data_IF_538592425747
#
_entry.id   IF_538592425747
#
_cell.length_a   1.000
_cell.length_b   1.000
_cell.length_c   1.000
_cell.angle_alpha   90.00
_cell.angle_beta   90.00
_cell.angle_gamma   90.00
#
_symmetry.space_group_name_H-M   'P 1'
#
loop_
_entity.id
_entity.type
_entity.pdbx_description
1 polymer ?
#
# COMPACT_ATOMS: atom_id res chain seq x y z
N UNK A 1 -16.51 -23.95 -19.56
CA UNK A 1 -16.58 -23.74 -18.15
C UNK A 1 -15.28 -22.96 -17.75
N UNK A 2 -15.93 -21.42 -17.65
CA UNK A 2 -14.85 -20.75 -17.54
C UNK A 2 -13.89 -21.07 -15.89
N UNK A 3 -12.78 -21.26 -15.62
CA UNK A 3 -11.85 -21.62 -14.78
C UNK A 3 -12.21 -20.41 -13.50
N UNK A 4 -13.32 -21.37 -12.78
CA UNK A 4 -13.24 -20.44 -11.47
C UNK A 4 -12.63 -21.01 -10.41
N UNK A 5 -10.81 -20.73 -10.96
CA UNK A 5 -9.99 -20.99 -9.71
C UNK A 5 -9.00 -19.93 -9.32
N UNK A 6 -9.39 -19.17 -10.06
CA UNK A 6 -8.08 -17.76 -9.48
C UNK A 6 -8.60 -16.68 -9.68
N UNK A 7 -9.59 -16.18 -8.83
CA UNK A 7 -10.49 -14.99 -8.80
C UNK A 7 -10.30 -14.68 -6.99
N UNK A 8 -9.42 -15.16 -6.31
CA UNK A 8 -8.84 -14.44 -4.72
C UNK A 8 -8.01 -13.13 -5.03
N UNK A 9 -8.37 -12.00 -3.93
CA UNK A 9 -7.41 -11.30 -3.10
C UNK A 9 -6.04 -11.98 -3.38
N UNK A 10 -4.80 -11.30 -4.27
CA UNK A 10 -3.36 -12.15 -4.33
C UNK A 10 -2.99 -10.77 -3.17
N UNK A 11 -2.33 -11.29 -1.85
CA UNK A 11 -1.64 -10.69 -0.74
C UNK A 11 0.01 -9.82 -1.57
N UNK A 12 0.48 -11.18 -2.25
CA UNK A 12 1.74 -11.31 -2.49
C UNK A 12 2.21 -10.18 -3.62
N UNK A 13 1.07 -10.10 -4.85
CA UNK A 13 1.21 -9.48 -5.86
C UNK A 13 0.89 -7.81 -5.12
N UNK A 14 0.00 -7.74 -4.70
CA UNK A 14 -0.60 -6.17 -4.17
C UNK A 14 0.73 -5.78 -3.01
N UNK A 15 1.39 -6.85 -2.27
CA UNK A 15 2.39 -6.26 -1.83
C UNK A 15 3.44 -5.87 -2.37
N UNK A 16 3.85 -6.32 -3.48
CA UNK A 16 5.16 -6.15 -4.04
C UNK A 16 4.68 -4.68 -4.96
N UNK A 17 3.66 -4.35 -5.21
CA UNK A 17 3.38 -3.04 -5.51
C UNK A 17 3.31 -2.31 -4.66
N UNK A 18 2.99 -2.23 -3.66
CA UNK A 18 3.02 -1.12 -2.79
C UNK A 18 4.93 -0.80 -1.98
N UNK A 19 5.59 -1.89 -2.06
CA UNK A 19 7.04 -1.67 -1.74
C UNK A 19 7.39 -1.23 -2.84
N UNK A 20 7.26 -1.78 -3.91
CA UNK A 20 8.02 -1.13 -5.13
C UNK A 20 7.71 0.68 -5.58
N UNK A 21 6.39 0.62 -4.96
CA UNK A 21 6.06 2.48 -5.04
C UNK A 21 6.96 3.33 -3.82
N UNK A 22 6.79 2.49 -2.56
CA UNK A 22 7.95 3.00 -1.94
C UNK A 22 9.40 3.61 -2.15
N UNK A 23 9.72 2.22 -2.75
CA UNK A 23 10.88 2.22 -2.91
C UNK A 23 11.29 3.61 -4.07
N UNK A 24 10.36 3.35 -5.16
CA UNK A 24 10.51 4.03 -6.63
C UNK A 24 10.14 5.35 -5.93
N UNK A 25 9.76 6.07 -5.13
CA UNK A 25 9.36 7.65 -4.84
C UNK A 25 10.28 7.91 -3.84
N UNK A 26 10.69 7.53 -2.74
CA UNK A 26 11.31 7.80 -1.57
C UNK A 26 12.83 7.09 -1.84
N UNK A 27 13.11 6.48 -2.79
CA UNK A 27 14.11 5.55 -2.76
C UNK A 27 14.83 4.26 -1.83
N UNK A 28 15.63 4.34 -1.69
CA UNK A 28 16.03 3.35 -0.88
C UNK A 28 16.40 3.11 0.79
N UNK A 29 16.29 2.23 1.64
CA UNK A 29 16.61 2.56 3.41
C UNK A 29 17.66 3.87 3.84
N UNK A 30 18.23 4.46 2.96
CA UNK A 30 19.14 5.25 3.28
C UNK A 30 18.34 7.02 3.22
N UNK A 31 17.45 7.37 2.69
CA UNK A 31 16.79 8.31 2.36
C UNK A 31 16.66 8.59 3.97
N UNK A 32 16.62 10.17 3.70
CA UNK A 32 16.71 11.02 5.24
C UNK A 32 15.18 12.03 5.30
N UNK A 33 14.06 11.85 6.17
CA UNK A 33 13.16 12.37 6.03
C UNK A 33 13.16 13.74 5.77
N UNK A 34 12.30 14.04 5.30
CA UNK A 34 12.27 15.71 4.85
C UNK A 34 10.66 16.32 4.85
N UNK A 35 10.16 17.00 6.23
CA UNK A 35 9.00 17.24 6.44
C UNK A 35 8.45 18.25 4.87
N UNK A 36 9.06 18.90 4.23
CA UNK A 36 8.17 19.37 3.06
C UNK A 36 8.19 18.20 2.23
N UNK A 37 8.91 17.35 2.03
CA UNK A 37 8.81 16.36 0.58
C UNK A 37 7.84 15.24 1.48
N UNK A 38 7.24 14.82 2.66
CA UNK A 38 6.28 14.21 3.03
C UNK A 38 5.10 14.12 2.30
N UNK A 39 4.44 15.30 1.69
CA UNK A 39 3.05 15.16 1.64
C UNK A 39 3.10 14.94 0.03
N UNK A 40 4.34 15.22 -0.84
CA UNK A 40 4.13 14.79 -1.76
C UNK A 40 4.92 13.55 -2.35
N UNK A 41 5.68 12.68 -1.62
CA UNK A 41 5.79 11.43 -1.41
C UNK A 41 4.22 10.57 -1.01
N UNK A 42 3.82 10.94 -0.18
CA UNK A 42 2.48 10.35 0.62
C UNK A 42 1.66 10.17 -0.86
N UNK A 43 1.33 11.52 -1.77
CA UNK A 43 0.59 11.37 -2.73
C UNK A 43 1.35 10.54 -3.96
N UNK A 44 2.48 10.91 -4.07
CA UNK A 44 2.84 9.96 -5.80
C UNK A 44 3.20 8.97 -5.52
N UNK A 45 3.15 8.21 -3.95
CA UNK A 45 3.33 6.51 -3.40
C UNK A 45 1.60 6.37 -3.64
N UNK A 46 0.44 7.21 -3.12
CA UNK A 46 -0.71 6.37 -3.14
C UNK A 46 -0.95 6.80 -4.49
N UNK A 47 -0.50 7.41 -5.88
CA UNK A 47 -1.28 7.69 -7.03
C UNK A 47 -0.74 6.37 -7.84
N UNK A 48 0.84 6.13 -7.49
CA UNK A 48 1.66 4.87 -8.26
C UNK A 48 0.50 3.66 -7.82
N UNK A 49 0.66 3.56 -6.57
CA UNK A 49 -0.01 2.11 -6.44
C UNK A 49 -1.58 2.15 -7.34
N UNK A 50 -2.32 2.65 -6.83
CA UNK A 50 -3.71 3.25 -7.35
C UNK A 50 -3.46 2.78 -9.56
N UNK A 51 -2.52 3.29 -9.63
CA UNK A 51 -2.01 2.89 -11.07
C UNK A 51 -1.92 1.98 -11.50
N UNK A 52 -0.74 1.36 -10.82
CA UNK A 52 -0.52 -0.41 -10.79
C UNK A 52 -0.99 -1.56 -10.66
N UNK A 53 -2.31 -1.16 -9.77
CA UNK A 53 -3.14 -2.43 -9.18
C UNK A 53 -4.07 -1.94 -10.90
N UNK A 54 -4.43 -0.73 -11.17
CA UNK A 54 -5.41 -0.64 -12.02
C UNK A 54 -4.63 -1.32 -13.33
N UNK A 55 -3.27 -1.49 -13.62
CA UNK A 55 -2.91 -2.04 -14.52
C UNK A 55 -2.76 -4.04 -14.66
N UNK A 56 -3.53 -3.96 -13.18
CA UNK A 56 -3.79 -5.82 -13.25
C UNK A 56 -5.05 -6.27 -14.02
N UNK A 57 -5.98 -5.07 -14.35
CA UNK A 57 -7.38 -5.45 -14.99
C UNK A 57 -8.17 -6.54 -14.01
N UNK A 58 -8.14 -6.61 -12.81
CA UNK A 58 -8.72 -7.23 -11.69
C UNK A 58 -10.27 -6.41 -11.94
N UNK A 59 -11.67 -7.41 -11.80
CA UNK A 59 -12.45 -6.37 -11.25
C UNK A 59 -12.89 -6.60 -9.74
N UNK A 60 -12.12 -5.42 -9.16
CA UNK A 60 -11.70 -4.44 -7.98
C UNK A 60 -11.79 -3.65 -7.85
N UNK A 61 -13.08 -2.90 -6.66
CA UNK A 61 -12.92 -1.23 -6.54
C UNK A 61 -10.91 -1.60 -5.70
N UNK A 62 -10.66 -0.22 -5.51
CA UNK A 62 -9.11 -0.27 -4.65
C UNK A 62 -9.23 1.38 -3.99
N UNK A 63 -8.72 1.06 -2.76
CA UNK A 63 -8.69 2.06 -1.95
C UNK A 63 -7.39 2.24 -1.34
N UNK A 64 -6.28 3.13 -1.13
CA UNK A 64 -5.10 3.14 -0.88
C UNK A 64 -4.79 4.26 0.52
N UNK A 65 -4.31 3.68 1.41
CA UNK A 65 -3.93 4.93 2.82
C UNK A 65 -2.40 4.72 2.41
N UNK A 66 -1.73 5.88 2.64
CA UNK A 66 -0.13 6.04 3.18
C UNK A 66 -0.21 6.87 3.98
N UNK A 67 0.77 6.59 4.86
CA UNK A 67 0.80 7.46 6.25
C UNK A 67 2.36 7.34 6.34
N UNK A 68 3.13 8.70 6.12
CA UNK A 68 4.56 8.39 6.77
C UNK A 68 4.73 9.87 7.82
N UNK A 69 5.67 9.35 8.30
CA UNK A 69 5.95 9.41 10.12
C UNK A 69 7.35 9.41 10.28
N UNK A 70 7.56 10.66 11.31
CA UNK A 70 9.04 11.02 11.26
C UNK A 70 9.40 9.69 12.21
N UNK A 71 10.75 8.93 12.44
CA UNK A 71 10.99 8.31 13.41
C UNK A 71 12.28 8.93 14.32
N UNK A 72 11.73 9.69 15.10
CA UNK A 72 12.35 10.34 16.26
C UNK A 72 12.07 9.39 18.15
N UNK A 73 11.95 8.45 17.69
CA UNK A 73 11.10 7.60 19.14
C UNK A 73 9.49 7.75 19.85
N UNK A 74 9.04 8.21 18.28
CA UNK A 74 7.46 8.46 18.96
C UNK A 74 6.74 6.50 18.83
N UNK A 75 5.51 6.63 19.26
CA UNK A 75 5.16 5.24 18.88
C UNK A 75 3.97 5.52 17.98
N UNK A 76 3.59 5.08 16.68
CA UNK A 76 2.62 5.26 16.11
C UNK A 76 1.67 3.56 15.59
N UNK A 77 0.25 3.94 16.20
CA UNK A 77 -0.48 2.56 16.52
C UNK A 77 -1.23 2.53 15.18
N UNK A 78 -1.52 1.69 14.18
CA UNK A 78 -2.38 1.58 12.72
C UNK A 78 -3.29 0.59 12.94
N UNK A 79 -4.24 0.63 12.94
CA UNK A 79 -5.38 -0.36 12.66
C UNK A 79 -6.72 -0.21 11.58
N UNK A 80 -6.70 -1.34 10.68
CA UNK A 80 -7.98 -1.03 10.03
C UNK A 80 -8.71 -2.53 10.03
N UNK A 81 -9.89 -2.03 9.88
CA UNK A 81 -10.91 -3.39 9.68
C UNK A 81 -12.38 -2.95 8.55
N UNK A 82 -12.50 -4.20 8.24
CA UNK A 82 -13.66 -3.75 7.28
C UNK A 82 -14.91 -5.44 7.14
N UNK A 83 -15.42 -4.94 6.52
CA UNK A 83 -16.82 -5.47 6.36
C UNK A 83 -17.47 -6.04 4.67
N UNK A 84 -16.77 -7.52 4.64
CA UNK A 84 -16.84 -7.88 3.44
C UNK A 84 -16.47 -9.27 2.92
N UNK A 85 -16.49 -10.05 1.36
CA UNK A 85 -16.81 -11.26 1.42
C UNK A 85 -15.09 -11.64 1.20
N UNK A 86 -14.91 -12.66 2.65
CA UNK A 86 -13.58 -13.43 3.42
C UNK A 86 -13.03 -13.74 1.96
N UNK A 87 -13.47 -14.77 0.97
CA UNK A 87 -12.93 -15.02 0.10
C UNK A 87 -12.58 -14.66 -1.07
N UNK A 88 -12.48 -13.19 -1.62
CA UNK A 88 -12.62 -12.52 -2.83
C UNK A 88 -12.19 -11.08 -2.21
N UNK A 89 -12.40 -10.31 -1.54
CA UNK A 89 -11.81 -9.09 -0.77
C UNK A 89 -10.29 -9.33 0.09
N UNK A 90 -9.95 -8.49 0.09
CA UNK A 90 -8.74 -7.95 1.21
C UNK A 90 -8.23 -7.23 1.70
N UNK A 91 -7.54 -6.92 2.65
CA UNK A 91 -6.63 -6.12 3.48
C UNK A 91 -5.61 -6.49 3.32
N UNK A 92 -4.48 -5.38 2.95
CA UNK A 92 -2.82 -5.77 2.74
C UNK A 92 -2.00 -4.40 3.72
N UNK A 93 -1.54 -4.82 4.90
CA UNK A 93 -0.76 -3.45 5.30
C UNK A 93 0.51 -3.82 5.14
N UNK A 94 1.51 -2.31 5.03
CA UNK A 94 3.06 -3.02 4.46
C UNK A 94 4.08 -1.76 5.21
N UNK A 95 4.45 -2.24 6.25
CA UNK A 95 5.33 -0.96 6.91
C UNK A 95 6.56 -1.12 6.13
N UNK A 96 7.27 0.32 4.91
CA UNK A 96 8.48 0.18 4.75
C UNK A 96 8.86 1.20 5.81
N UNK A 97 10.23 1.74 5.22
CA UNK A 97 11.17 2.71 5.98
C UNK A 97 12.53 2.93 5.80
N UNK A 98 13.07 3.96 6.68
CA UNK A 98 13.96 4.07 6.87
C UNK A 98 14.59 4.09 8.73
N UNK A 99 15.88 4.64 8.88
CA UNK A 99 15.81 4.69 10.33
C UNK A 99 14.99 6.09 10.80
N UNK A 100 15.58 7.12 9.67
CA UNK A 100 14.82 8.44 9.63
C UNK A 100 12.92 8.73 9.69
N UNK A 101 12.30 7.72 8.67
CA UNK A 101 10.98 7.87 8.95
C UNK A 101 9.94 6.14 8.79
N UNK A 102 8.83 5.96 8.97
CA UNK A 102 7.95 5.01 8.59
C UNK A 102 7.42 5.32 7.70
N UNK A 103 7.05 4.50 6.41
CA UNK A 103 6.09 4.73 5.58
C UNK A 103 5.01 3.05 5.70
N UNK A 104 3.68 3.64 6.42
CA UNK A 104 2.87 2.83 6.20
C UNK A 104 1.90 2.76 4.78
N UNK A 105 1.77 1.55 4.51
CA UNK A 105 0.75 1.16 3.21
C UNK A 105 -0.49 0.51 3.86
N UNK A 106 -1.74 0.79 3.58
CA UNK A 106 -2.31 0.01 3.49
C UNK A 106 -3.99 0.41 2.59
N UNK A 107 -3.63 -1.05 1.61
CA UNK A 107 -4.34 -1.15 0.18
C UNK A 107 -5.55 -2.19 0.93
N UNK A 108 -6.81 -1.84 0.30
CA UNK A 108 -8.12 -2.15 0.27
C UNK A 108 -8.52 -2.67 -1.32
N UNK A 109 -8.72 -4.07 -1.07
CA UNK A 109 -9.16 -4.69 -2.34
C UNK A 109 -10.65 -4.96 -2.57
N UNK A 110 -11.79 -4.53 -2.96
CA UNK A 110 -12.94 -5.35 -2.73
C UNK A 110 -13.68 -5.64 -3.91
N UNK A 111 -14.02 -6.77 -4.35
CA UNK A 111 -14.24 -7.21 -5.09
C UNK A 111 -16.00 -6.85 -6.02
N UNK A 112 -15.99 -6.58 -7.67
CA UNK A 112 -16.92 -5.97 -8.05
C UNK A 112 -18.20 -6.52 -8.43
#
# INVERSE_FOLDING_TARGET
MENIQDVGFNSDEVQKIAEQAVEQVVGKETAVYQKDKANVWTQQITDLIVIELAKLQKPYKYAVTCIIAENKGNVLHTASTAYWEIKKDGLLSVQVGSETFYCIVTVFSSSI
#
